data_IF_709237058163
#
_entry.id   IF_709237058163
#
_cell.length_a   1.000
_cell.length_b   1.000
_cell.length_c   1.000
_cell.angle_alpha   90.00
_cell.angle_beta   90.00
_cell.angle_gamma   90.00
#
_symmetry.space_group_name_H-M   'P 1'
#
loop_
_entity.id
_entity.type
_entity.pdbx_description
1 polymer ?
#
# COMPACT_ATOMS: atom_id res chain seq x y z
N UNK A 1 -13.49 -6.10 -3.38
CA UNK A 1 -12.90 -4.65 -2.12
C UNK A 1 -14.16 -4.24 -1.73
N UNK A 2 -15.54 -4.40 -2.02
CA UNK A 2 -16.41 -3.91 -1.26
C UNK A 2 -17.06 -3.96 0.32
N UNK A 3 -15.78 -4.32 0.82
CA UNK A 3 -16.39 -4.75 2.46
C UNK A 3 -15.06 -4.19 3.02
N UNK A 4 -13.79 -3.11 2.65
CA UNK A 4 -12.88 -2.61 3.23
C UNK A 4 -13.26 -1.11 2.74
N UNK A 5 -13.07 -0.09 3.54
CA UNK A 5 -12.95 1.57 2.97
C UNK A 5 -11.89 1.63 2.40
N UNK A 6 -12.35 2.18 0.98
CA UNK A 6 -11.25 2.30 0.04
C UNK A 6 -10.06 3.53 0.33
N UNK A 7 -10.88 4.32 1.35
CA UNK A 7 -9.99 5.32 1.74
C UNK A 7 -9.08 4.99 2.52
N UNK A 8 -8.79 3.97 3.14
CA UNK A 8 -7.92 3.58 4.43
C UNK A 8 -7.43 2.47 3.83
N UNK A 9 -7.88 1.81 3.28
CA UNK A 9 -6.91 0.07 2.49
C UNK A 9 -6.90 0.34 0.77
N UNK A 10 -5.52 -0.05 0.42
CA UNK A 10 -5.51 -0.14 -0.90
C UNK A 10 -4.68 -1.43 -1.28
N UNK A 11 -5.17 -1.68 -1.95
CA UNK A 11 -4.34 -3.05 -3.01
C UNK A 11 -3.13 -2.73 -3.10
N UNK A 12 -1.62 -3.41 -2.84
CA UNK A 12 -0.24 -2.81 -3.27
C UNK A 12 0.25 -4.01 -3.88
N UNK A 13 -0.43 -5.01 -3.66
CA UNK A 13 -0.03 -6.52 -4.27
C UNK A 13 -1.34 -6.87 -5.05
N UNK A 14 -0.86 -8.51 -6.13
CA UNK A 14 -1.94 -8.87 -5.54
C UNK A 14 -2.05 -9.74 -4.63
N UNK A 15 -1.44 -9.94 -3.72
CA UNK A 15 -1.48 -11.11 -2.66
C UNK A 15 -1.77 -10.05 -1.44
N UNK A 16 -1.87 -8.79 -1.44
CA UNK A 16 -1.49 -8.10 -0.15
C UNK A 16 -2.36 -6.95 -0.45
N UNK A 17 -3.30 -6.43 1.00
CA UNK A 17 -4.08 -5.35 0.89
C UNK A 17 -3.23 -4.71 2.22
N UNK A 18 -2.48 -3.38 1.64
CA UNK A 18 -2.24 -2.28 2.72
C UNK A 18 -3.04 -2.04 3.73
N UNK A 19 -3.13 -1.04 4.86
CA UNK A 19 -3.88 -0.08 5.68
C UNK A 19 -2.91 1.07 5.10
N UNK A 20 -3.24 2.54 4.70
CA UNK A 20 -2.34 3.63 4.78
C UNK A 20 -2.21 4.13 5.80
N UNK A 21 -2.92 4.11 6.60
CA UNK A 21 -2.90 5.05 8.43
C UNK A 21 -1.79 4.38 8.69
N UNK A 22 -1.64 2.78 8.73
CA UNK A 22 0.04 2.50 9.45
C UNK A 22 1.04 2.65 8.47
N UNK A 23 1.00 2.65 7.33
CA UNK A 23 2.25 3.46 6.67
C UNK A 23 2.85 4.24 7.44
N UNK A 24 4.15 4.02 7.38
CA UNK A 24 5.48 4.40 7.82
C UNK A 24 6.29 5.01 6.95
N UNK A 25 6.65 4.50 5.56
CA UNK A 25 7.26 5.08 4.64
C UNK A 25 7.55 3.99 3.23
N UNK A 26 7.42 4.55 2.06
CA UNK A 26 7.45 3.63 0.79
C UNK A 26 9.49 4.08 0.34
N UNK A 27 9.50 3.07 0.32
CA UNK A 27 10.90 2.66 -0.29
C UNK A 27 11.50 1.63 -1.11
N UNK A 28 11.42 2.92 -2.74
CA UNK A 28 11.20 1.97 -3.77
C UNK A 28 9.91 1.65 -3.82
N UNK A 29 10.32 0.15 -3.88
CA UNK A 29 9.02 -1.19 -4.33
C UNK A 29 8.68 -1.71 -2.76
N UNK A 30 8.94 -1.30 -1.78
CA UNK A 30 8.32 -1.62 -0.30
C UNK A 30 7.78 -0.85 0.69
N UNK A 31 6.53 -1.35 0.66
CA UNK A 31 5.73 -0.57 1.98
C UNK A 31 6.36 -0.73 3.20
N UNK A 32 6.66 0.26 4.05
CA UNK A 32 6.97 -0.14 5.34
C UNK A 32 5.52 0.21 5.74
N UNK A 33 5.22 -0.39 6.67
CA UNK A 33 3.78 -0.72 7.53
C UNK A 33 4.52 -1.12 8.76
N UNK A 34 4.23 -0.53 9.84
CA UNK A 34 4.92 -0.34 11.31
C UNK A 34 5.89 -1.32 11.30
N UNK A 35 6.34 -2.49 11.79
CA UNK A 35 7.40 -3.34 11.57
C UNK A 35 7.28 -4.35 10.32
N UNK A 36 6.50 -4.18 9.63
CA UNK A 36 6.46 -5.33 8.66
C UNK A 36 6.96 -4.24 6.98
N UNK A 37 7.38 -5.45 6.19
CA UNK A 37 8.03 -4.60 4.56
C UNK A 37 6.94 -5.35 4.10
N UNK A 38 6.65 -4.94 3.15
CA UNK A 38 4.94 -5.32 1.98
C UNK A 38 5.36 -4.85 0.38
N UNK A 39 6.01 -6.09 -0.64
CA UNK A 39 6.60 -5.29 -1.76
C UNK A 39 5.19 -5.32 -2.41
N UNK A 40 5.39 -4.04 -3.14
CA UNK A 40 4.66 -3.16 -3.74
C UNK A 40 4.84 -3.88 -5.75
N UNK A 41 4.09 -3.80 -6.13
CA UNK A 41 3.89 -4.41 -7.21
C UNK A 41 3.99 -3.56 -8.50
N UNK A 42 5.10 -3.68 -9.44
CA UNK A 42 5.57 -2.62 -10.03
C UNK A 42 4.48 -1.90 -11.07
N UNK A 43 3.05 -2.50 -11.14
CA UNK A 43 2.07 -1.68 -12.08
C UNK A 43 0.88 -1.08 -10.92
N UNK A 44 1.25 -1.35 -9.47
CA UNK A 44 0.58 -0.88 -8.75
C UNK A 44 1.46 0.28 -7.94
N UNK A 45 2.18 0.45 -8.67
CA UNK A 45 3.51 1.68 -7.38
C UNK A 45 3.15 2.61 -7.66
N UNK A 46 2.53 3.12 -8.86
CA UNK A 46 2.32 4.86 -9.61
C UNK A 46 0.71 4.83 -8.46
N UNK A 47 -0.14 4.22 -8.81
CA UNK A 47 -1.37 4.15 -7.98
C UNK A 47 -1.34 4.32 -6.33
N UNK A 48 -0.11 3.74 -5.81
CA UNK A 48 0.36 3.72 -4.38
C UNK A 48 1.07 4.82 -4.18
N UNK A 49 2.07 5.59 -4.90
CA UNK A 49 2.40 6.59 -5.04
C UNK A 49 1.52 8.03 -4.69
N UNK A 50 0.39 7.58 -5.45
CA UNK A 50 -0.28 8.89 -5.62
C UNK A 50 -1.36 9.00 -4.60
N UNK A 51 -1.45 8.31 -3.84
CA UNK A 51 -2.08 8.04 -2.58
C UNK A 51 -1.98 8.64 -1.21
N UNK A 52 -0.22 9.17 -1.46
CA UNK A 52 0.47 9.85 -0.25
C UNK A 52 0.65 11.38 -1.51
N UNK A 53 0.60 11.89 -2.08
CA UNK A 53 1.04 12.88 -2.93
C UNK A 53 -0.43 14.08 -2.89
#
# INVERSE_FOLDING_TARGET
MDKLPEDIFLQVHRCYIGNLDHVVAIDGNILKVNSHQIPISRNLREMVIDRFV
#
